data_IF_763146532499
#
_entry.id   IF_763146532499
#
_cell.length_a   1.000
_cell.length_b   1.000
_cell.length_c   1.000
_cell.angle_alpha   90.00
_cell.angle_beta   90.00
_cell.angle_gamma   90.00
#
_symmetry.space_group_name_H-M   'P 1'
#
loop_
_entity.id
_entity.type
_entity.pdbx_description
1 polymer ?
2 non-polymer ?
3 non-polymer ?
4 non-polymer ?
5 water ?
#
# COMPACT_ATOMS: atom_id res chain seq x y z
N UNK A 1 -6.94 15.01 2.06
CA UNK A 1 -5.50 14.61 2.01
C UNK A 1 -5.07 14.04 3.35
N UNK A 2 -4.03 13.21 3.33
CA UNK A 2 -3.39 12.75 4.54
C UNK A 2 -1.92 13.12 4.45
N UNK A 3 -1.27 13.26 5.61
CA UNK A 3 0.14 13.68 5.67
C UNK A 3 0.93 12.86 6.69
N UNK A 4 2.22 12.68 6.42
CA UNK A 4 3.14 12.05 7.35
C UNK A 4 4.50 12.74 7.27
N UNK A 5 5.04 13.11 8.42
CA UNK A 5 6.35 13.73 8.53
C UNK A 5 7.34 12.81 9.20
N UNK A 6 8.48 12.56 8.54
CA UNK A 6 9.49 11.69 9.11
C UNK A 6 10.29 12.41 10.21
N UNK A 7 10.26 13.74 10.18
CA UNK A 7 10.94 14.53 11.20
C UNK A 7 10.18 14.41 12.51
N UNK A 8 10.81 13.73 13.46
CA UNK A 8 10.20 13.48 14.77
C UNK A 8 9.26 12.30 14.80
N UNK A 9 9.23 11.53 13.71
CA UNK A 9 8.34 10.38 13.62
C UNK A 9 8.70 9.31 14.64
N UNK A 10 7.67 8.66 15.16
CA UNK A 10 7.84 7.52 16.06
C UNK A 10 6.70 6.54 15.84
N UNK A 11 6.70 5.40 16.54
CA UNK A 11 5.62 4.46 16.26
C UNK A 11 4.21 5.04 16.42
N UNK A 12 4.05 5.95 17.37
CA UNK A 12 2.76 6.58 17.59
C UNK A 12 2.31 7.45 16.41
N UNK A 13 3.19 8.32 15.91
CA UNK A 13 2.80 9.21 14.80
C UNK A 13 2.61 8.45 13.49
N UNK A 14 3.38 7.40 13.29
CA UNK A 14 3.18 6.53 12.13
C UNK A 14 1.81 5.84 12.22
N UNK A 15 1.49 5.35 13.42
CA UNK A 15 0.18 4.74 13.66
C UNK A 15 -0.96 5.68 13.36
N UNK A 16 -0.80 6.96 13.71
CA UNK A 16 -1.80 7.99 13.41
C UNK A 16 -1.95 8.24 11.91
N UNK A 17 -0.82 8.21 11.19
CA UNK A 17 -0.84 8.35 9.73
C UNK A 17 -1.60 7.19 9.07
N UNK A 18 -1.32 5.98 9.51
CA UNK A 18 -1.97 4.82 8.91
C UNK A 18 -3.45 4.83 9.22
N UNK A 19 -3.81 5.26 10.42
CA UNK A 19 -5.23 5.40 10.76
C UNK A 19 -5.91 6.42 9.85
N UNK A 20 -5.25 7.56 9.63
CA UNK A 20 -5.76 8.60 8.73
C UNK A 20 -5.92 8.07 7.30
N UNK A 21 -4.93 7.30 6.84
CA UNK A 21 -4.98 6.75 5.50
C UNK A 21 -6.18 5.81 5.34
N UNK A 22 -6.35 4.90 6.30
CA UNK A 22 -7.51 4.00 6.28
C UNK A 22 -8.83 4.77 6.28
N UNK A 23 -8.91 5.81 7.10
CA UNK A 23 -10.14 6.60 7.25
C UNK A 23 -10.45 7.49 6.06
N UNK A 24 -9.45 7.72 5.20
CA UNK A 24 -9.63 8.54 4.01
C UNK A 24 -10.26 7.75 2.85
N UNK A 25 -10.29 6.42 2.99
CA UNK A 25 -10.83 5.56 1.95
C UNK A 25 -12.32 5.39 2.18
N UNK A 26 -13.14 5.73 1.18
CA UNK A 26 -14.59 5.63 1.35
C UNK A 26 -15.11 4.20 1.31
N UNK A 27 -16.19 3.95 2.03
CA UNK A 27 -16.88 2.67 1.99
C UNK A 27 -18.33 2.90 2.42
N UNK A 28 -19.23 2.08 1.88
CA UNK A 28 -20.64 2.14 2.29
C UNK A 28 -21.06 0.95 3.13
N UNK A 29 -20.28 -0.13 3.07
CA UNK A 29 -20.56 -1.34 3.83
C UNK A 29 -19.33 -1.82 4.58
N UNK A 30 -19.59 -2.61 5.60
CA UNK A 30 -18.57 -3.47 6.17
C UNK A 30 -19.01 -4.91 5.98
N UNK A 31 -18.03 -5.77 5.81
CA UNK A 31 -18.25 -7.18 5.64
C UNK A 31 -17.44 -7.85 6.75
N UNK A 32 -18.16 -8.50 7.65
CA UNK A 32 -17.57 -9.06 8.86
C UNK A 32 -16.75 -8.01 9.62
N UNK A 33 -17.33 -6.80 9.70
CA UNK A 33 -16.76 -5.66 10.43
C UNK A 33 -15.52 -5.02 9.79
N UNK A 34 -15.21 -5.41 8.56
CA UNK A 34 -14.08 -4.87 7.81
C UNK A 34 -14.62 -3.97 6.71
N UNK A 35 -14.15 -2.71 6.64
CA UNK A 35 -14.60 -1.84 5.56
C UNK A 35 -14.39 -2.43 4.17
N UNK A 36 -15.43 -2.34 3.34
CA UNK A 36 -15.41 -2.85 1.98
C UNK A 36 -15.19 -1.69 1.03
N UNK A 37 -14.06 -1.71 0.32
CA UNK A 37 -13.78 -0.62 -0.61
C UNK A 37 -14.79 -0.61 -1.75
N UNK A 38 -15.00 0.56 -2.33
CA UNK A 38 -16.04 0.75 -3.33
C UNK A 38 -15.69 0.07 -4.64
N UNK A 39 -16.72 -0.36 -5.40
CA UNK A 39 -16.46 -0.96 -6.72
C UNK A 39 -15.78 0.05 -7.65
N UNK A 40 -16.25 1.29 -7.61
CA UNK A 40 -15.66 2.35 -8.42
C UNK A 40 -16.04 3.72 -7.88
N UNK A 41 -15.26 4.72 -8.29
CA UNK A 41 -15.50 6.12 -7.96
C UNK A 41 -15.13 6.88 -9.22
N UNK A 42 -15.96 7.86 -9.61
CA UNK A 42 -15.72 8.59 -10.86
C UNK A 42 -15.06 9.94 -10.64
N UNK A 43 -14.19 10.29 -11.59
CA UNK A 43 -13.52 11.57 -11.59
C UNK A 43 -12.38 11.65 -10.62
N UNK A 44 -12.07 12.86 -10.17
CA UNK A 44 -10.93 13.11 -9.28
C UNK A 44 -11.11 12.52 -7.88
N UNK A 45 -12.36 12.25 -7.48
CA UNK A 45 -12.64 11.63 -6.18
C UNK A 45 -12.09 10.22 -6.02
N UNK A 46 -11.69 9.60 -7.13
CA UNK A 46 -11.05 8.29 -7.08
C UNK A 46 -9.69 8.32 -6.39
N UNK A 47 -9.07 9.50 -6.33
CA UNK A 47 -7.68 9.60 -5.90
C UNK A 47 -7.50 10.36 -4.59
N UNK A 48 -6.79 9.72 -3.67
CA UNK A 48 -6.38 10.33 -2.42
C UNK A 48 -4.95 10.83 -2.57
N UNK A 49 -4.68 12.02 -2.04
CA UNK A 49 -3.33 12.56 -2.02
C UNK A 49 -2.70 12.35 -0.65
N UNK A 50 -1.51 11.73 -0.63
CA UNK A 50 -0.72 11.55 0.57
C UNK A 50 0.47 12.49 0.48
N UNK A 51 0.60 13.39 1.44
CA UNK A 51 1.75 14.29 1.50
C UNK A 51 2.79 13.68 2.44
N UNK A 52 3.95 13.33 1.89
CA UNK A 52 5.03 12.72 2.67
C UNK A 52 6.23 13.64 2.74
N UNK A 53 6.71 13.88 3.96
CA UNK A 53 7.85 14.77 4.19
C UNK A 53 9.02 13.97 4.74
N UNK A 54 10.17 14.10 4.10
CA UNK A 54 11.38 13.46 4.60
C UNK A 54 11.89 14.22 5.82
N UNK A 55 12.94 13.69 6.44
CA UNK A 55 13.45 14.26 7.67
C UNK A 55 13.85 15.73 7.53
N UNK A 56 14.35 16.11 6.36
CA UNK A 56 14.73 17.50 6.07
C UNK A 56 13.56 18.40 5.68
N UNK A 57 12.34 17.85 5.62
CA UNK A 57 11.15 18.64 5.33
C UNK A 57 10.80 18.78 3.86
N UNK A 58 11.55 18.09 3.00
CA UNK A 58 11.21 18.04 1.58
C UNK A 58 10.06 17.08 1.37
N UNK A 59 9.24 17.33 0.36
CA UNK A 59 7.97 16.65 0.24
C UNK A 59 7.70 16.07 -1.13
N UNK A 60 7.01 14.94 -1.13
CA UNK A 60 6.37 14.43 -2.33
C UNK A 60 4.90 14.24 -2.03
N UNK A 61 4.07 14.29 -3.07
CA UNK A 61 2.66 13.99 -2.92
C UNK A 61 2.38 12.75 -3.75
N UNK A 62 1.76 11.75 -3.12
CA UNK A 62 1.52 10.49 -3.76
C UNK A 62 0.03 10.34 -4.01
N UNK A 63 -0.34 9.98 -5.23
CA UNK A 63 -1.74 9.74 -5.59
C UNK A 63 -2.08 8.26 -5.43
N UNK A 64 -3.14 7.99 -4.67
CA UNK A 64 -3.59 6.64 -4.35
C UNK A 64 -5.03 6.46 -4.83
N UNK A 65 -5.28 5.37 -5.57
CA UNK A 65 -6.62 5.01 -6.02
C UNK A 65 -7.38 4.45 -4.82
N UNK A 66 -8.48 5.10 -4.44
CA UNK A 66 -9.17 4.75 -3.18
C UNK A 66 -10.00 3.46 -3.25
N UNK A 67 -10.17 2.89 -4.44
CA UNK A 67 -10.90 1.63 -4.60
C UNK A 67 -10.01 0.43 -4.32
N UNK A 68 -8.69 0.57 -4.49
CA UNK A 68 -7.79 -0.55 -4.32
C UNK A 68 -6.48 -0.26 -3.57
N UNK A 69 -6.32 0.98 -3.13
CA UNK A 69 -5.11 1.46 -2.43
C UNK A 69 -3.84 1.30 -3.28
N UNK A 70 -3.99 1.36 -4.59
CA UNK A 70 -2.83 1.29 -5.49
C UNK A 70 -2.28 2.68 -5.70
N UNK A 71 -0.97 2.82 -5.58
CA UNK A 71 -0.29 4.06 -5.88
C UNK A 71 -0.13 4.28 -7.39
N UNK A 72 -0.70 5.36 -7.90
CA UNK A 72 -0.76 5.62 -9.33
C UNK A 72 0.44 6.42 -9.83
N UNK A 73 0.92 7.31 -8.98
CA UNK A 73 1.96 8.26 -9.35
C UNK A 73 2.24 9.19 -8.20
N UNK A 74 3.14 10.14 -8.41
CA UNK A 74 3.50 11.08 -7.37
C UNK A 74 4.04 12.35 -8.01
N UNK A 75 4.06 13.40 -7.20
CA UNK A 75 4.53 14.70 -7.61
C UNK A 75 5.74 15.07 -6.75
N UNK A 76 6.82 15.45 -7.42
CA UNK A 76 8.02 15.88 -6.72
C UNK A 76 8.47 17.20 -7.31
N UNK A 77 8.36 18.25 -6.51
CA UNK A 77 8.48 19.64 -6.94
C UNK A 77 7.51 19.99 -8.08
N UNK A 78 8.03 20.15 -9.29
CA UNK A 78 7.22 20.54 -10.44
C UNK A 78 7.12 19.42 -11.47
N UNK A 79 7.53 18.21 -11.09
CA UNK A 79 7.47 17.06 -11.99
C UNK A 79 6.58 15.98 -11.43
N UNK A 80 5.68 15.48 -12.28
CA UNK A 80 4.84 14.35 -11.92
C UNK A 80 5.39 13.08 -12.54
N UNK A 81 5.19 11.97 -11.86
CA UNK A 81 5.67 10.67 -12.29
C UNK A 81 4.51 9.69 -12.17
N UNK A 82 4.25 8.93 -13.23
CA UNK A 82 3.17 7.93 -13.22
C UNK A 82 3.68 6.59 -13.70
N UNK A 83 3.11 5.52 -13.15
CA UNK A 83 3.41 4.17 -13.61
C UNK A 83 2.94 4.00 -15.05
N UNK A 84 3.63 3.12 -15.77
CA UNK A 84 3.33 2.83 -17.17
C UNK A 84 2.22 1.77 -17.21
N UNK A 85 1.00 2.23 -16.99
CA UNK A 85 -0.16 1.41 -16.72
C UNK A 85 -1.39 2.17 -17.18
N UNK A 86 -2.40 1.52 -17.75
CA UNK A 86 -3.59 2.31 -18.14
C UNK A 86 -4.28 3.04 -16.98
N UNK A 87 -4.32 2.42 -15.81
CA UNK A 87 -4.97 3.05 -14.65
C UNK A 87 -4.23 4.30 -14.19
N UNK A 88 -2.90 4.30 -14.31
CA UNK A 88 -2.10 5.46 -13.93
C UNK A 88 -2.21 6.55 -14.99
N UNK A 89 -2.29 6.15 -16.25
CA UNK A 89 -2.52 7.08 -17.35
C UNK A 89 -3.83 7.82 -17.12
N UNK A 90 -4.87 7.09 -16.71
CA UNK A 90 -6.15 7.71 -16.39
C UNK A 90 -6.02 8.67 -15.21
N UNK A 91 -5.34 8.23 -14.15
CA UNK A 91 -5.11 9.10 -12.99
C UNK A 91 -4.47 10.43 -13.39
N UNK A 92 -3.56 10.38 -14.38
CA UNK A 92 -2.85 11.58 -14.81
C UNK A 92 -3.76 12.62 -15.47
N UNK A 93 -4.98 12.22 -15.79
CA UNK A 93 -5.99 13.14 -16.30
C UNK A 93 -6.62 13.97 -15.16
N UNK A 94 -6.43 13.53 -13.92
CA UNK A 94 -7.08 14.18 -12.78
C UNK A 94 -6.15 14.78 -11.71
N UNK A 95 -4.98 14.18 -11.49
CA UNK A 95 -4.09 14.66 -10.43
C UNK A 95 -2.79 15.23 -10.99
N UNK A 96 -2.25 16.21 -10.29
CA UNK A 96 -0.95 16.83 -10.60
C UNK A 96 -0.91 17.49 -11.96
N UNK A 97 -2.05 18.01 -12.41
CA UNK A 97 -2.14 18.59 -13.74
C UNK A 97 -1.30 19.87 -13.88
N UNK A 98 -1.05 20.55 -12.76
CA UNK A 98 -0.24 21.76 -12.78
C UNK A 98 1.27 21.51 -12.78
N UNK A 99 1.70 20.25 -12.76
CA UNK A 99 3.11 19.90 -12.93
C UNK A 99 3.63 20.50 -14.25
N UNK A 100 4.84 21.03 -14.22
CA UNK A 100 5.47 21.56 -15.43
C UNK A 100 5.77 20.46 -16.44
N UNK A 101 6.10 19.26 -15.98
CA UNK A 101 6.28 18.13 -16.88
C UNK A 101 5.81 16.84 -16.22
N UNK A 102 5.44 15.88 -17.06
CA UNK A 102 5.01 14.56 -16.63
C UNK A 102 5.92 13.49 -17.21
N UNK A 103 6.51 12.70 -16.33
CA UNK A 103 7.33 11.57 -16.72
C UNK A 103 6.55 10.30 -16.45
N UNK A 104 6.49 9.42 -17.45
CA UNK A 104 5.93 8.10 -17.26
C UNK A 104 7.11 7.22 -16.92
N UNK A 105 7.04 6.54 -15.78
CA UNK A 105 8.09 5.61 -15.38
C UNK A 105 8.18 4.43 -16.34
N UNK A 106 9.37 3.81 -16.48
CA UNK A 106 9.51 2.70 -17.42
C UNK A 106 9.13 1.33 -16.83
N UNK A 107 8.07 1.31 -16.03
CA UNK A 107 7.50 0.08 -15.51
C UNK A 107 6.12 0.38 -14.98
N UNK A 108 5.31 -0.67 -14.89
CA UNK A 108 4.04 -0.61 -14.19
C UNK A 108 4.31 -0.73 -12.69
N UNK A 109 3.25 -0.65 -11.90
CA UNK A 109 3.39 -0.61 -10.46
C UNK A 109 3.25 -1.93 -9.74
N UNK A 110 3.16 -3.03 -10.47
CA UNK A 110 3.05 -4.30 -9.75
C UNK A 110 4.40 -4.81 -9.27
N UNK A 111 4.33 -5.60 -8.21
CA UNK A 111 5.52 -6.04 -7.51
C UNK A 111 6.53 -6.71 -8.40
N UNK A 112 6.04 -7.53 -9.32
CA UNK A 112 6.93 -8.30 -10.18
C UNK A 112 7.78 -7.37 -11.06
N UNK A 113 7.13 -6.38 -11.70
CA UNK A 113 7.85 -5.44 -12.55
C UNK A 113 8.79 -4.51 -11.79
N UNK A 114 8.34 -4.06 -10.62
CA UNK A 114 9.16 -3.19 -9.79
C UNK A 114 10.43 -3.89 -9.33
N UNK A 115 10.28 -5.14 -8.93
CA UNK A 115 11.40 -5.96 -8.48
C UNK A 115 12.41 -6.18 -9.61
N UNK A 116 11.90 -6.42 -10.82
CA UNK A 116 12.76 -6.55 -12.01
C UNK A 116 13.54 -5.24 -12.24
N UNK A 117 12.84 -4.11 -12.16
CA UNK A 117 13.48 -2.80 -12.37
C UNK A 117 14.51 -2.47 -11.29
N UNK A 118 14.19 -2.81 -10.04
CA UNK A 118 15.07 -2.55 -8.91
C UNK A 118 16.28 -3.49 -8.86
N UNK A 119 16.15 -4.66 -9.49
CA UNK A 119 17.23 -5.65 -9.52
C UNK A 119 17.26 -6.55 -8.29
N UNK A 120 16.18 -6.54 -7.51
CA UNK A 120 16.11 -7.41 -6.34
C UNK A 120 14.67 -7.63 -5.89
N UNK A 121 14.39 -8.81 -5.32
CA UNK A 121 13.07 -9.08 -4.77
C UNK A 121 12.90 -8.29 -3.49
N UNK A 122 11.66 -8.04 -3.08
CA UNK A 122 11.51 -7.23 -1.88
C UNK A 122 11.79 -8.01 -0.59
N UNK A 123 11.96 -9.33 -0.68
CA UNK A 123 12.49 -10.11 0.45
C UNK A 123 13.87 -9.60 0.90
N UNK A 124 14.57 -8.92 0.00
CA UNK A 124 15.92 -8.42 0.27
C UNK A 124 16.03 -6.92 0.48
N UNK A 125 14.92 -6.19 0.40
CA UNK A 125 14.95 -4.74 0.60
C UNK A 125 14.48 -4.40 2.01
N UNK A 126 15.36 -3.81 2.84
CA UNK A 126 14.91 -3.38 4.17
C UNK A 126 13.80 -2.35 4.11
N UNK A 127 12.85 -2.47 5.02
CA UNK A 127 11.78 -1.50 5.16
C UNK A 127 11.73 -1.03 6.61
N UNK A 128 10.98 0.03 6.85
CA UNK A 128 10.98 0.73 8.12
C UNK A 128 10.87 2.21 7.87
N UNK A 129 10.84 2.98 8.95
CA UNK A 129 10.73 4.42 8.80
C UNK A 129 12.03 5.03 8.24
N UNK A 130 13.21 4.52 8.62
CA UNK A 130 14.37 5.10 7.93
C UNK A 130 14.39 4.83 6.42
N UNK A 131 13.94 3.65 6.01
CA UNK A 131 13.87 3.31 4.60
C UNK A 131 12.85 4.20 3.87
N UNK A 132 11.76 4.51 4.55
CA UNK A 132 10.75 5.41 3.98
C UNK A 132 11.32 6.82 3.78
N UNK A 133 12.03 7.32 4.78
CA UNK A 133 12.73 8.62 4.65
C UNK A 133 13.66 8.62 3.42
N UNK A 134 14.42 7.55 3.27
CA UNK A 134 15.32 7.37 2.12
C UNK A 134 14.54 7.33 0.80
N UNK A 135 13.42 6.62 0.82
CA UNK A 135 12.60 6.47 -0.39
C UNK A 135 12.06 7.81 -0.87
N UNK A 136 11.57 8.62 0.06
CA UNK A 136 11.04 9.93 -0.28
C UNK A 136 12.16 10.75 -0.92
N UNK A 137 13.33 10.73 -0.28
CA UNK A 137 14.49 11.45 -0.79
C UNK A 137 14.87 11.00 -2.20
N UNK A 138 14.84 9.69 -2.44
CA UNK A 138 15.16 9.13 -3.75
C UNK A 138 14.18 9.63 -4.81
N UNK A 139 12.90 9.69 -4.46
CA UNK A 139 11.88 10.05 -5.45
C UNK A 139 11.91 11.53 -5.79
N UNK A 140 12.59 12.34 -4.97
CA UNK A 140 12.66 13.78 -5.23
C UNK A 140 13.38 14.09 -6.55
N UNK A 141 14.32 13.23 -6.94
CA UNK A 141 15.06 13.43 -8.18
C UNK A 141 15.11 12.16 -9.00
N UNK A 142 14.67 12.27 -10.24
CA UNK A 142 14.41 11.12 -11.08
C UNK A 142 15.62 10.23 -11.29
N UNK A 143 15.42 8.94 -11.07
CA UNK A 143 16.40 7.91 -11.36
C UNK A 143 15.55 6.63 -11.33
N UNK A 144 15.26 6.07 -12.48
CA UNK A 144 14.21 5.04 -12.55
C UNK A 144 14.57 3.73 -11.83
N UNK A 145 15.84 3.35 -11.86
CA UNK A 145 16.28 2.15 -11.12
C UNK A 145 16.17 2.35 -9.62
N UNK A 146 16.69 3.46 -9.12
CA UNK A 146 16.60 3.78 -7.71
C UNK A 146 15.14 3.94 -7.29
N UNK A 147 14.34 4.58 -8.14
CA UNK A 147 12.93 4.82 -7.84
C UNK A 147 12.14 3.53 -7.67
N UNK A 148 12.47 2.50 -8.45
CA UNK A 148 11.78 1.21 -8.32
C UNK A 148 11.90 0.63 -6.91
N UNK A 149 13.12 0.67 -6.36
CA UNK A 149 13.36 0.25 -4.99
C UNK A 149 12.66 1.12 -3.98
N UNK A 150 12.71 2.43 -4.18
CA UNK A 150 12.03 3.38 -3.30
C UNK A 150 10.51 3.15 -3.32
N UNK A 151 9.97 2.87 -4.49
CA UNK A 151 8.53 2.63 -4.62
C UNK A 151 8.12 1.33 -3.93
N UNK A 152 8.98 0.31 -3.97
CA UNK A 152 8.70 -0.91 -3.22
C UNK A 152 8.63 -0.62 -1.74
N UNK A 153 9.52 0.25 -1.25
CA UNK A 153 9.49 0.64 0.15
C UNK A 153 8.22 1.42 0.44
N UNK A 154 7.91 2.38 -0.42
CA UNK A 154 6.76 3.26 -0.24
C UNK A 154 5.45 2.48 -0.17
N UNK A 155 5.28 1.57 -1.13
CA UNK A 155 4.06 0.76 -1.21
C UNK A 155 3.86 -0.03 0.07
N UNK A 156 4.93 -0.65 0.56
CA UNK A 156 4.81 -1.51 1.73
C UNK A 156 4.61 -0.77 3.04
N UNK A 157 5.19 0.42 3.16
CA UNK A 157 5.08 1.20 4.40
C UNK A 157 3.82 2.08 4.46
N UNK A 158 3.09 2.17 3.36
CA UNK A 158 1.87 2.96 3.33
C UNK A 158 0.68 2.06 2.98
N UNK A 159 0.53 1.71 1.72
CA UNK A 159 -0.58 0.85 1.31
C UNK A 159 -0.71 -0.46 2.06
N UNK A 160 0.35 -1.22 2.15
CA UNK A 160 0.29 -2.52 2.76
C UNK A 160 0.01 -2.44 4.25
N UNK A 161 0.58 -1.46 4.91
CA UNK A 161 0.31 -1.18 6.32
C UNK A 161 -1.14 -0.76 6.56
N UNK A 162 -1.72 -0.02 5.61
CA UNK A 162 -3.14 0.35 5.69
C UNK A 162 -4.01 -0.90 5.61
N UNK A 163 -3.62 -1.86 4.79
CA UNK A 163 -4.41 -3.07 4.60
C UNK A 163 -4.36 -4.09 5.74
N UNK A 164 -3.24 -4.15 6.44
CA UNK A 164 -3.00 -5.18 7.45
C UNK A 164 -2.38 -4.60 8.68
N UNK A 165 -3.04 -4.80 9.81
CA UNK A 165 -2.51 -4.35 11.08
C UNK A 165 -1.14 -4.97 11.40
N UNK A 166 -0.95 -6.22 11.01
CA UNK A 166 0.33 -6.89 11.25
C UNK A 166 1.46 -6.13 10.57
N UNK A 167 1.22 -5.66 9.34
CA UNK A 167 2.25 -4.96 8.60
C UNK A 167 2.52 -3.59 9.21
N UNK A 168 1.47 -2.88 9.62
CA UNK A 168 1.62 -1.62 10.35
C UNK A 168 2.52 -1.81 11.57
N UNK A 169 2.27 -2.88 12.34
CA UNK A 169 3.07 -3.21 13.51
C UNK A 169 4.52 -3.56 13.17
N UNK A 170 4.72 -4.26 12.06
CA UNK A 170 6.07 -4.56 11.61
C UNK A 170 6.85 -3.28 11.33
N UNK A 171 6.20 -2.31 10.72
CA UNK A 171 6.86 -1.04 10.42
C UNK A 171 7.13 -0.27 11.71
N UNK A 172 6.22 -0.33 12.67
CA UNK A 172 6.43 0.33 13.97
C UNK A 172 7.65 -0.24 14.70
N UNK A 173 7.85 -1.54 14.57
CA UNK A 173 9.05 -2.20 15.11
C UNK A 173 10.33 -1.74 14.42
N UNK A 174 10.19 -1.27 13.18
CA UNK A 174 11.30 -0.76 12.39
C UNK A 174 11.33 0.76 12.34
N UNK A 175 10.88 1.42 13.41
CA UNK A 175 10.82 2.87 13.45
C UNK A 175 12.21 3.51 13.38
N UNK A 176 13.21 2.85 13.95
CA UNK A 176 14.56 3.43 14.03
C UNK A 176 15.66 2.53 13.48
N UNK A 177 15.26 1.42 12.87
CA UNK A 177 16.18 0.47 12.27
C UNK A 177 15.43 -0.32 11.21
N UNK A 178 15.86 -0.22 9.96
CA UNK A 178 15.24 -1.02 8.90
C UNK A 178 15.56 -2.49 9.04
N UNK A 179 14.67 -3.31 8.49
CA UNK A 179 14.88 -4.74 8.42
C UNK A 179 14.01 -5.26 7.28
N UNK A 180 14.52 -6.24 6.55
CA UNK A 180 13.74 -6.87 5.48
C UNK A 180 12.42 -7.38 6.06
N UNK A 181 11.36 -7.38 5.25
CA UNK A 181 10.06 -7.83 5.74
C UNK A 181 10.07 -9.28 6.16
N UNK A 182 9.25 -9.62 7.15
CA UNK A 182 9.07 -11.02 7.53
C UNK A 182 8.40 -11.77 6.38
N UNK A 183 8.62 -13.07 6.33
CA UNK A 183 7.95 -13.94 5.36
C UNK A 183 6.42 -13.81 5.47
N UNK A 184 5.93 -13.62 6.70
CA UNK A 184 4.50 -13.41 6.93
C UNK A 184 4.00 -12.13 6.25
N UNK A 185 4.79 -11.06 6.36
CA UNK A 185 4.48 -9.81 5.68
C UNK A 185 4.31 -10.01 4.16
N UNK A 186 5.28 -10.67 3.53
CA UNK A 186 5.21 -10.92 2.08
C UNK A 186 3.98 -11.74 1.70
N UNK A 187 3.70 -12.76 2.51
CA UNK A 187 2.56 -13.63 2.28
C UNK A 187 1.24 -12.82 2.29
N UNK A 188 1.09 -11.96 3.29
CA UNK A 188 -0.11 -11.11 3.42
C UNK A 188 -0.28 -10.17 2.22
N UNK A 189 0.82 -9.54 1.81
CA UNK A 189 0.81 -8.66 0.65
C UNK A 189 0.31 -9.39 -0.59
N UNK A 190 0.86 -10.59 -0.80
CA UNK A 190 0.53 -11.43 -1.93
C UNK A 190 -0.91 -11.98 -1.88
N UNK A 191 -1.49 -12.01 -0.69
CA UNK A 191 -2.80 -12.64 -0.46
C UNK A 191 -3.99 -11.69 -0.30
N UNK A 192 -3.77 -10.38 -0.39
CA UNK A 192 -4.83 -9.43 -0.07
C UNK A 192 -6.03 -9.59 -0.98
N UNK A 193 -5.78 -9.74 -2.28
CA UNK A 193 -6.87 -9.91 -3.24
C UNK A 193 -7.65 -11.20 -2.94
N UNK A 194 -6.91 -12.29 -2.76
CA UNK A 194 -7.48 -13.59 -2.40
C UNK A 194 -8.32 -13.55 -1.13
N UNK A 195 -7.75 -13.00 -0.06
CA UNK A 195 -8.45 -12.88 1.22
C UNK A 195 -9.69 -12.01 1.14
N UNK A 196 -9.56 -10.87 0.47
CA UNK A 196 -10.66 -9.96 0.26
C UNK A 196 -11.82 -10.68 -0.39
N UNK A 197 -11.50 -11.48 -1.39
CA UNK A 197 -12.50 -12.23 -2.12
C UNK A 197 -13.20 -13.27 -1.25
N UNK A 198 -12.40 -14.10 -0.58
CA UNK A 198 -12.93 -15.21 0.23
C UNK A 198 -13.76 -14.73 1.43
N UNK A 199 -13.35 -13.62 2.03
CA UNK A 199 -14.13 -12.97 3.08
C UNK A 199 -15.49 -12.51 2.56
N UNK A 200 -15.51 -11.95 1.35
CA UNK A 200 -16.78 -11.56 0.73
C UNK A 200 -17.63 -12.78 0.35
N UNK A 201 -16.99 -13.84 -0.13
CA UNK A 201 -17.72 -15.05 -0.50
C UNK A 201 -18.30 -15.74 0.72
N UNK A 202 -17.61 -15.62 1.84
CA UNK A 202 -18.06 -16.20 3.10
C UNK A 202 -19.43 -15.66 3.57
N UNK A 203 -19.81 -14.45 3.12
CA UNK A 203 -21.08 -13.83 3.50
C UNK A 203 -22.31 -14.71 3.28
N UNK A 204 -22.33 -15.46 2.19
CA UNK A 204 -23.44 -16.38 1.89
C UNK A 204 -23.06 -17.85 2.04
N UNK A 205 -21.99 -18.10 2.78
CA UNK A 205 -21.48 -19.44 2.97
C UNK A 205 -21.17 -19.69 4.45
N UNK A 206 -21.95 -19.03 5.32
CA UNK A 206 -21.88 -19.20 6.76
C UNK A 206 -20.51 -18.91 7.35
N UNK A 207 -19.83 -17.91 6.79
CA UNK A 207 -18.49 -17.54 7.27
C UNK A 207 -17.37 -18.43 6.79
N UNK A 208 -17.67 -19.39 5.91
CA UNK A 208 -16.70 -20.36 5.41
C UNK A 208 -16.20 -19.92 4.04
N UNK A 209 -14.88 -19.91 3.85
CA UNK A 209 -14.27 -19.60 2.55
C UNK A 209 -14.62 -20.67 1.53
N UNK A 210 -14.95 -20.24 0.32
CA UNK A 210 -15.17 -21.17 -0.79
C UNK A 210 -13.86 -21.90 -1.16
N UNK A 211 -12.75 -21.18 -1.09
CA UNK A 211 -11.41 -21.73 -1.35
C UNK A 211 -10.47 -21.29 -0.22
N UNK A 212 -9.75 -22.24 0.41
CA UNK A 212 -8.84 -21.86 1.49
C UNK A 212 -7.67 -20.99 1.01
N UNK A 213 -7.27 -20.02 1.84
CA UNK A 213 -6.13 -19.15 1.54
C UNK A 213 -4.92 -19.63 2.33
N UNK A 214 -3.82 -19.91 1.64
CA UNK A 214 -2.58 -20.35 2.30
C UNK A 214 -1.67 -19.17 2.63
N UNK A 215 -1.27 -19.09 3.90
CA UNK A 215 -0.40 -18.02 4.42
C UNK A 215 0.77 -18.54 5.24
N UNK A 216 1.77 -17.70 5.45
CA UNK A 216 2.88 -17.98 6.36
C UNK A 216 2.65 -17.19 7.65
N UNK A 217 2.79 -17.84 8.80
CA UNK A 217 2.58 -17.16 10.09
C UNK A 217 3.88 -16.52 10.58
N UNK A 218 3.79 -15.76 11.67
CA UNK A 218 4.96 -15.08 12.25
C UNK A 218 6.16 -16.00 12.49
N UNK A 219 5.87 -17.28 12.80
CA UNK A 219 6.90 -18.27 13.09
C UNK A 219 7.63 -18.77 11.84
N UNK A 220 7.05 -18.53 10.67
CA UNK A 220 7.60 -19.05 9.41
C UNK A 220 6.93 -20.34 8.95
N UNK A 221 5.86 -20.75 9.63
CA UNK A 221 5.10 -21.95 9.25
C UNK A 221 3.94 -21.62 8.31
N UNK A 222 3.75 -22.45 7.29
CA UNK A 222 2.67 -22.28 6.31
C UNK A 222 1.34 -22.79 6.87
N UNK A 223 0.31 -21.94 6.82
CA UNK A 223 -1.00 -22.25 7.42
C UNK A 223 -2.16 -21.95 6.48
N UNK A 224 -3.25 -22.72 6.62
CA UNK A 224 -4.46 -22.53 5.80
C UNK A 224 -5.50 -21.72 6.56
N UNK A 225 -6.07 -20.73 5.87
CA UNK A 225 -7.16 -19.93 6.41
C UNK A 225 -8.43 -20.41 5.71
N UNK A 226 -9.43 -20.84 6.47
CA UNK A 226 -10.62 -21.47 5.87
C UNK A 226 -11.95 -20.78 6.20
N UNK A 227 -11.94 -19.90 7.19
CA UNK A 227 -13.17 -19.25 7.61
C UNK A 227 -12.89 -17.95 8.34
N UNK A 228 -13.95 -17.19 8.59
CA UNK A 228 -13.81 -15.83 9.13
C UNK A 228 -13.44 -15.75 10.62
N UNK A 229 -13.37 -16.89 11.32
CA UNK A 229 -12.95 -16.90 12.73
C UNK A 229 -11.43 -16.82 12.87
N UNK A 230 -10.70 -16.94 11.77
CA UNK A 230 -9.25 -16.87 11.81
C UNK A 230 -8.79 -15.47 12.24
N UNK A 231 -7.69 -15.43 12.99
CA UNK A 231 -7.13 -14.16 13.48
C UNK A 231 -6.82 -13.17 12.35
N UNK A 232 -6.46 -13.68 11.18
CA UNK A 232 -6.21 -12.80 10.03
C UNK A 232 -7.46 -12.00 9.64
N UNK A 233 -8.63 -12.60 9.79
CA UNK A 233 -9.89 -11.92 9.47
C UNK A 233 -10.42 -11.04 10.62
N UNK A 234 -10.30 -11.53 11.86
CA UNK A 234 -10.88 -10.85 13.02
C UNK A 234 -10.05 -9.70 13.56
N UNK A 235 -8.73 -9.75 13.32
CA UNK A 235 -7.81 -8.80 13.95
C UNK A 235 -6.95 -8.01 12.97
N UNK A 236 -6.57 -8.64 11.86
CA UNK A 236 -5.44 -8.18 11.05
C UNK A 236 -5.89 -7.35 9.83
N UNK A 237 -6.59 -7.97 8.88
CA UNK A 237 -7.02 -7.25 7.67
C UNK A 237 -7.93 -6.07 8.01
N UNK A 238 -7.67 -4.91 7.39
CA UNK A 238 -8.40 -3.68 7.72
C UNK A 238 -9.21 -3.10 6.56
N UNK A 239 -8.98 -3.61 5.36
CA UNK A 239 -9.65 -3.13 4.15
C UNK A 239 -9.85 -4.31 3.19
N UNK A 240 -11.02 -4.36 2.54
CA UNK A 240 -11.33 -5.39 1.56
C UNK A 240 -11.43 -4.81 0.16
N UNK A 241 -10.64 -5.37 -0.74
CA UNK A 241 -10.79 -5.12 -2.17
C UNK A 241 -12.15 -5.66 -2.60
N UNK A 242 -12.97 -4.81 -3.20
CA UNK A 242 -14.28 -5.22 -3.67
C UNK A 242 -14.15 -6.32 -4.70
N UNK A 243 -14.96 -7.36 -4.56
CA UNK A 243 -14.92 -8.49 -5.50
C UNK A 243 -15.20 -8.10 -6.96
N UNK A 244 -15.90 -6.99 -7.17
CA UNK A 244 -16.14 -6.48 -8.52
C UNK A 244 -14.83 -6.06 -9.22
N UNK A 245 -13.79 -5.81 -8.43
CA UNK A 245 -12.46 -5.48 -8.93
C UNK A 245 -11.45 -6.63 -8.91
N UNK A 246 -11.95 -7.85 -8.72
CA UNK A 246 -11.09 -9.05 -8.66
C UNK A 246 -11.44 -10.00 -9.81
#
# INVERSE_FOLDING_TARGET
DVSFRLSGADPSSYGMFIKDLRNALPHTEKVYNIPLLLPSVSGAGRYLLMHLFNYDGNTITVAVDVTNVYIMGYLALTTSYFFNEPAADLASQYVFRSARRKITLPYSGNYERLQIAAGKPREKIPIGLPALDTAISTLLHYDSTAAAGALLVLIQTTAEAARFKYIEQQIQERAYRDEVPSSATISLENSWSGLSKQIQLAQGNNGVFRTPTVLVDSKGNRVQITNVTSNVVTSNIQLLLNTKNI
#
